data_IF_229021615747
#
_entry.id   IF_229021615747
#
_cell.length_a   1.000
_cell.length_b   1.000
_cell.length_c   1.000
_cell.angle_alpha   90.00
_cell.angle_beta   90.00
_cell.angle_gamma   90.00
#
_symmetry.space_group_name_H-M   'P 1'
#
loop_
_entity.id
_entity.type
_entity.pdbx_description
1 polymer ?
#
# COMPACT_ATOMS: atom_id res chain seq x y z
N UNK A 1 -2.28 11.97 10.37
CA UNK A 1 -1.46 11.25 10.09
C UNK A 1 0.00 10.98 9.66
N UNK A 2 1.30 10.56 10.50
CA UNK A 2 2.02 10.56 9.97
C UNK A 2 2.65 9.78 9.08
N UNK A 3 3.30 9.27 8.29
CA UNK A 3 4.02 7.95 7.63
C UNK A 3 4.58 7.54 8.46
N UNK A 4 5.51 7.76 10.09
CA UNK A 4 5.84 7.17 10.60
C UNK A 4 4.66 6.20 11.89
N UNK A 5 3.88 6.94 11.80
CA UNK A 5 2.78 6.09 12.32
C UNK A 5 2.09 4.71 12.23
N UNK A 6 2.52 4.52 10.97
CA UNK A 6 2.32 3.40 9.81
C UNK A 6 3.22 2.46 10.11
N UNK A 7 4.74 2.82 10.49
CA UNK A 7 6.08 2.27 10.36
C UNK A 7 5.72 1.70 11.84
N UNK A 8 5.48 2.48 12.57
CA UNK A 8 5.18 1.79 14.46
C UNK A 8 4.44 1.11 14.38
N UNK A 9 2.80 1.12 13.68
CA UNK A 9 1.71 0.03 13.54
C UNK A 9 2.10 -1.09 13.22
N UNK A 10 3.07 -1.24 12.16
CA UNK A 10 3.32 -2.66 11.55
C UNK A 10 4.25 -3.16 12.72
N UNK A 11 5.35 -2.55 12.91
CA UNK A 11 6.19 -3.06 14.12
C UNK A 11 5.68 -3.62 15.04
N UNK A 12 4.42 -2.83 15.35
CA UNK A 12 3.43 -3.22 16.53
C UNK A 12 2.49 -4.34 16.03
N UNK A 13 2.62 -5.50 15.24
CA UNK A 13 2.08 -5.94 14.37
C UNK A 13 0.70 -5.79 14.35
N UNK A 14 -0.01 -4.27 14.44
CA UNK A 14 -1.33 -4.02 13.99
C UNK A 14 -1.66 -3.99 12.34
N UNK A 15 -3.16 -4.52 12.39
CA UNK A 15 -2.80 -4.11 10.60
C UNK A 15 -3.44 -2.73 10.26
N UNK A 16 -2.22 -2.49 9.10
CA UNK A 16 -3.33 -1.10 8.42
C UNK A 16 -4.66 -1.36 7.69
N UNK A 17 -5.39 -0.14 8.01
CA UNK A 17 -6.70 -0.16 7.37
C UNK A 17 -6.66 0.73 5.49
N UNK A 18 -7.81 0.74 4.96
CA UNK A 18 -7.23 0.82 3.62
C UNK A 18 -7.68 2.29 3.36
N UNK A 19 -7.60 3.01 4.25
CA UNK A 19 -7.22 4.71 4.66
C UNK A 19 -5.82 4.78 4.81
N UNK A 20 -5.23 3.72 5.45
CA UNK A 20 -3.53 4.05 5.79
C UNK A 20 -3.02 3.72 4.47
N UNK A 21 -3.51 3.23 4.28
CA UNK A 21 -3.06 2.35 2.65
C UNK A 21 -3.09 2.95 1.63
N UNK A 22 -4.48 3.63 1.86
CA UNK A 22 -4.26 4.72 0.29
C UNK A 22 -3.40 6.02 0.58
N UNK A 23 -3.23 6.26 1.29
CA UNK A 23 -2.24 7.59 2.34
C UNK A 23 -0.73 7.10 1.89
N UNK A 24 -0.15 5.98 2.32
CA UNK A 24 0.86 5.38 1.67
C UNK A 24 1.30 5.42 0.46
N UNK A 25 0.28 4.24 -0.30
CA UNK A 25 0.65 4.55 -1.93
C UNK A 25 0.08 5.98 -2.47
N UNK A 26 -0.78 6.58 -2.22
CA UNK A 26 -0.97 7.99 -3.10
C UNK A 26 0.67 9.13 -2.80
N UNK A 27 0.82 8.91 -1.76
CA UNK A 27 2.06 10.09 -1.00
C UNK A 27 3.33 9.89 -1.10
N UNK A 28 3.19 8.25 -1.60
CA UNK A 28 4.71 8.06 -2.13
C UNK A 28 4.54 8.09 -3.84
N UNK A 29 3.50 7.70 -4.48
CA UNK A 29 3.29 8.15 -5.80
C UNK A 29 3.54 9.59 -6.06
N UNK A 30 3.21 10.36 -5.00
CA UNK A 30 3.45 12.08 -5.41
C UNK A 30 4.94 12.29 -5.49
N UNK A 31 6.00 11.36 -4.41
CA UNK A 31 6.70 12.06 -3.97
C UNK A 31 6.75 12.82 -2.88
N UNK A 32 6.02 12.61 -2.13
CA UNK A 32 5.53 13.09 -0.69
C UNK A 32 6.37 12.54 0.69
N UNK A 33 6.61 11.12 0.08
CA UNK A 33 6.58 10.22 1.00
C UNK A 33 8.69 9.91 0.87
N UNK A 34 9.53 9.84 1.53
CA UNK A 34 10.72 9.51 1.04
C UNK A 34 10.95 8.05 0.96
N UNK A 35 12.39 7.14 0.39
CA UNK A 35 12.05 6.64 0.24
C UNK A 35 12.40 5.21 1.53
N UNK A 36 13.35 6.09 2.19
CA UNK A 36 13.90 5.82 3.54
C UNK A 36 12.88 5.35 4.25
N UNK A 37 11.92 5.97 4.41
CA UNK A 37 10.81 6.06 5.31
C UNK A 37 9.76 4.54 4.56
N UNK A 38 9.83 4.44 3.35
CA UNK A 38 9.17 3.04 2.92
C UNK A 38 10.00 1.94 3.07
N UNK A 39 11.07 1.84 2.78
CA UNK A 39 12.08 0.85 2.74
C UNK A 39 11.88 0.14 4.54
N UNK A 40 11.55 1.61 5.58
CA UNK A 40 11.74 0.77 7.06
C UNK A 40 9.85 0.33 7.34
N UNK A 41 9.30 0.79 6.82
CA UNK A 41 7.77 0.39 6.15
C UNK A 41 7.60 -1.42 5.88
N UNK A 42 8.62 -1.66 4.75
CA UNK A 42 8.46 -2.55 3.67
C UNK A 42 9.01 -3.69 4.70
N UNK A 43 10.38 -3.22 5.54
CA UNK A 43 11.08 -4.20 6.48
C UNK A 43 10.32 -4.52 7.68
N UNK A 44 9.51 -3.59 8.17
CA UNK A 44 8.12 -4.07 9.23
C UNK A 44 7.23 -4.85 8.34
N UNK A 45 7.09 -4.87 7.33
CA UNK A 45 5.97 -5.30 6.23
C UNK A 45 6.88 -7.05 6.33
N UNK A 46 8.16 -7.19 6.25
CA UNK A 46 8.39 -8.47 5.78
C UNK A 46 8.34 -9.08 7.40
N UNK A 47 8.80 -8.69 7.93
CA UNK A 47 9.04 -9.31 9.50
C UNK A 47 7.51 -9.75 10.02
N UNK A 48 6.57 -8.65 10.09
CA UNK A 48 5.40 -8.70 10.38
C UNK A 48 4.71 -9.31 9.64
N UNK A 49 4.08 -9.43 8.60
CA UNK A 49 3.23 -9.83 7.24
C UNK A 49 2.36 -8.68 7.39
N UNK A 50 1.34 -9.04 6.41
CA UNK A 50 0.26 -8.53 6.12
C UNK A 50 -0.97 -9.51 5.86
N UNK A 51 -1.66 -9.32 6.36
CA UNK A 51 -3.64 -10.51 6.50
C UNK A 51 -3.35 -10.40 5.31
N UNK A 52 -5.00 -11.17 4.89
CA UNK A 52 -5.11 -11.53 3.55
C UNK A 52 -6.08 -9.79 3.34
N UNK A 53 -6.77 -9.48 4.32
CA UNK A 53 -7.79 -8.42 3.70
C UNK A 53 -6.50 -7.03 3.51
N UNK A 54 -5.41 -6.32 4.27
CA UNK A 54 -4.04 -5.69 3.84
C UNK A 54 -3.32 -6.01 3.04
N UNK A 55 -3.15 -7.08 2.45
CA UNK A 55 -2.71 -7.23 1.01
C UNK A 55 -3.77 -7.20 -0.13
N UNK A 56 -5.15 -7.52 -0.17
CA UNK A 56 -5.82 -6.83 -1.19
C UNK A 56 -6.30 -5.89 -1.39
N UNK A 57 -6.13 -4.94 -0.20
CA UNK A 57 -6.33 -3.39 -0.40
C UNK A 57 -5.01 -2.64 -0.96
N UNK A 58 -3.82 -2.78 -0.36
CA UNK A 58 -2.62 -2.85 -1.13
C UNK A 58 -2.76 -3.31 -2.38
N UNK A 59 -3.05 -4.20 -2.79
CA UNK A 59 -3.31 -4.60 -4.51
C UNK A 59 -3.57 -3.68 -5.08
N UNK A 60 -5.42 -3.25 -4.55
CA UNK A 60 -6.53 -2.49 -5.14
C UNK A 60 -5.50 -1.12 -5.26
N UNK A 61 -5.11 -0.51 -4.00
CA UNK A 61 -4.33 0.87 -4.07
C UNK A 61 -3.49 0.98 -5.34
N UNK A 62 -2.60 0.17 -5.16
CA UNK A 62 -1.59 -0.18 -6.65
C UNK A 62 -1.98 -0.23 -8.30
N UNK A 63 -2.89 -0.93 -7.81
CA UNK A 63 -3.80 -0.89 -9.06
C UNK A 63 -4.21 0.38 -9.24
N UNK A 64 -5.09 0.91 -9.16
CA UNK A 64 -5.67 2.33 -9.51
C UNK A 64 -4.60 3.64 -9.00
N UNK A 65 -3.16 3.16 -8.82
CA UNK A 65 -2.07 4.04 -8.98
C UNK A 65 -1.51 4.51 -9.92
N UNK A 66 -2.18 4.11 -11.41
CA UNK A 66 -1.68 4.46 -12.99
C UNK A 66 -2.51 4.02 -13.33
N UNK A 67 -2.53 3.62 -14.93
CA UNK A 67 -3.20 3.66 -16.06
C UNK A 67 -4.20 1.58 -15.36
N UNK A 68 -5.74 1.90 -15.63
CA UNK A 68 -5.98 0.86 -15.79
C UNK A 68 -6.51 0.62 -16.83
N UNK A 69 -6.20 -0.64 -18.16
CA UNK A 69 -6.91 -0.66 -19.21
C UNK A 69 -7.89 -1.28 -19.12
N UNK A 70 -9.31 -1.01 -19.58
CA UNK A 70 -10.47 -1.83 -20.04
C UNK A 70 -10.28 -2.30 -21.37
N UNK A 71 -10.52 -3.72 -21.13
CA UNK A 71 -10.63 -4.36 -22.16
C UNK A 71 -12.17 -5.06 -22.38
N UNK A 72 -12.98 -4.20 -21.67
CA UNK A 72 -14.52 -4.78 -21.74
C UNK A 72 -14.91 -5.17 -23.51
N UNK A 73 -14.42 -4.06 -24.02
CA UNK A 73 -14.91 -4.25 -25.38
C UNK A 73 -14.14 -5.42 -26.51
N UNK A 74 -13.05 -6.12 -26.03
CA UNK A 74 -12.38 -7.63 -26.46
C UNK A 74 -13.05 -9.03 -25.64
N UNK A 75 -13.90 -9.48 -26.76
CA UNK A 75 -14.35 -10.57 -26.97
C UNK A 75 -13.17 -11.72 -26.33
N UNK A 76 -13.46 -12.62 -25.33
CA UNK A 76 -12.27 -13.21 -24.84
C UNK A 76 -12.00 -14.58 -25.74
N UNK A 77 -11.17 -15.34 -25.96
CA UNK A 77 -11.20 -16.73 -26.60
C UNK A 77 -11.28 -17.64 -25.58
#
# INVERSE_FOLDING_TARGET
MRFVDLIEKKKQKQPLTKEELHFFITGYVRGDIPDYQVSALLMAIYFNGMNAQETAWLTEEMLYSGDVIDLSAISGR
#
